data_IF_126027730883
#
_entry.id   IF_126027730883
#
_cell.length_a   1.000
_cell.length_b   1.000
_cell.length_c   1.000
_cell.angle_alpha   90.00
_cell.angle_beta   90.00
_cell.angle_gamma   90.00
#
_symmetry.space_group_name_H-M   'P 1'
#
loop_
_entity.id
_entity.type
_entity.pdbx_description
1 polymer ?
#
# COMPACT_ATOMS: atom_id res chain seq x y z
N UNK A 1 0.56 -14.94 -2.54
CA UNK A 1 -0.30 -14.72 -2.06
C UNK A 1 -1.06 -13.60 -3.07
N UNK A 2 -2.19 -13.77 -3.89
CA UNK A 2 -2.52 -12.83 -4.62
C UNK A 2 -3.06 -11.41 -4.16
N UNK A 3 -2.94 -10.31 -4.04
CA UNK A 3 -3.24 -8.98 -3.25
C UNK A 3 -4.00 -7.85 -3.94
N UNK A 4 -5.49 -7.59 -3.92
CA UNK A 4 -5.45 -6.23 -4.07
C UNK A 4 -5.94 -5.45 -2.69
N UNK A 5 -5.65 -4.29 -2.82
CA UNK A 5 -5.29 -2.76 -1.74
C UNK A 5 -5.98 -1.53 -2.42
N UNK A 6 -7.36 -1.47 -1.72
CA UNK A 6 -8.35 -0.55 -1.89
C UNK A 6 -7.86 0.40 -0.51
N UNK A 7 -7.33 1.89 -0.64
CA UNK A 7 -7.29 2.48 0.40
C UNK A 7 -8.62 3.95 0.58
N UNK A 8 -8.96 4.24 1.39
CA UNK A 8 -9.54 5.75 1.71
C UNK A 8 -9.06 6.35 2.46
N UNK A 9 -8.38 7.52 1.78
CA UNK A 9 -7.35 8.37 2.46
C UNK A 9 -7.57 9.59 1.51
N UNK A 10 -7.67 10.90 2.36
CA UNK A 10 -7.68 12.38 1.66
C UNK A 10 -6.18 12.63 2.34
N UNK A 11 -6.11 13.58 1.78
CA UNK A 11 -4.95 14.65 1.57
C UNK A 11 -3.38 14.16 1.93
N UNK A 12 -2.16 14.46 2.38
CA UNK A 12 -0.94 14.24 2.33
C UNK A 12 -0.44 13.07 2.67
N UNK A 13 -1.47 12.05 3.59
CA UNK A 13 -1.51 10.72 4.15
C UNK A 13 -1.45 9.82 2.89
N UNK A 14 -2.49 10.32 1.99
CA UNK A 14 -2.51 9.60 0.74
C UNK A 14 -1.36 9.31 -0.45
N UNK A 15 -0.37 10.46 -0.02
CA UNK A 15 0.71 10.70 -0.74
C UNK A 15 1.53 9.27 -0.66
N UNK A 16 1.88 10.15 0.57
CA UNK A 16 2.80 8.37 1.54
C UNK A 16 1.92 7.52 1.56
N UNK A 17 1.06 7.05 1.36
CA UNK A 17 0.71 5.53 1.04
C UNK A 17 0.50 5.36 -0.30
N UNK A 18 0.71 5.80 -1.15
CA UNK A 18 0.75 5.62 -2.87
C UNK A 18 1.80 5.54 -3.23
N UNK A 19 3.27 6.20 -2.79
CA UNK A 19 4.34 6.29 -2.61
C UNK A 19 4.89 4.51 -2.05
N UNK A 20 4.57 4.30 -1.04
CA UNK A 20 4.78 3.14 0.08
C UNK A 20 4.08 1.73 -1.26
N UNK A 21 2.98 1.76 -1.83
CA UNK A 21 1.76 0.97 -2.37
C UNK A 21 2.91 0.55 -3.47
N UNK A 22 2.95 1.54 -4.36
CA UNK A 22 4.32 1.20 -5.36
C UNK A 22 5.56 0.70 -5.21
N UNK A 23 6.08 0.42 -4.61
CA UNK A 23 6.93 -0.19 -4.19
C UNK A 23 7.10 -1.79 -4.09
N UNK A 24 5.58 -2.44 -3.90
CA UNK A 24 4.98 -3.42 -3.66
C UNK A 24 4.31 -4.14 -4.56
N UNK A 25 3.53 -3.29 -5.12
CA UNK A 25 1.76 -3.50 -5.95
C UNK A 25 2.08 -2.67 -7.43
N UNK A 26 1.27 -2.90 -8.14
CA UNK A 26 1.08 -2.10 -9.45
C UNK A 26 -0.28 -0.79 -9.20
N UNK A 27 0.19 -0.17 -9.70
CA UNK A 27 -1.29 0.79 -9.54
C UNK A 27 -2.34 0.15 -10.76
N UNK A 28 -3.47 0.68 -10.49
CA UNK A 28 -4.16 -0.24 -11.52
C UNK A 28 -5.21 1.45 -12.02
N UNK A 29 -6.30 1.59 -10.62
CA UNK A 29 -6.78 2.76 -10.90
C UNK A 29 -6.68 3.34 -10.02
N UNK A 30 -7.47 4.83 -9.50
CA UNK A 30 -6.84 5.53 -8.67
C UNK A 30 -7.89 4.78 -7.69
N UNK A 31 -6.60 5.12 -6.25
CA UNK A 31 -7.01 3.98 -5.37
C UNK A 31 -6.94 2.60 -5.00
N UNK A 32 -6.53 1.96 -5.89
CA UNK A 32 -6.72 0.69 -6.27
C UNK A 32 -4.83 0.53 -6.65
N UNK A 33 -4.89 -0.93 -6.03
CA UNK A 33 -3.32 -1.41 -6.29
C UNK A 33 -3.72 -2.96 -5.96
N UNK A 34 -2.56 -3.95 -7.20
CA UNK A 34 -2.64 -5.20 -7.13
C UNK A 34 -1.35 -5.79 -7.30
N UNK A 35 -0.77 -7.20 -6.96
CA UNK A 35 0.36 -8.05 -7.48
C UNK A 35 0.27 -8.98 -6.56
N UNK A 36 1.38 -10.28 -6.69
CA UNK A 36 1.75 -11.04 -6.02
C UNK A 36 2.61 -10.68 -5.02
N UNK A 37 2.54 -10.79 -3.64
CA UNK A 37 3.74 -10.87 -2.62
C UNK A 37 3.70 -11.99 -2.09
N UNK A 38 4.84 -12.00 -1.58
CA UNK A 38 5.33 -13.28 -0.78
C UNK A 38 4.56 -12.77 0.49
N UNK A 39 4.78 -14.18 1.95
CA UNK A 39 4.18 -13.62 3.14
C UNK A 39 5.05 -12.51 4.05
N UNK A 40 6.66 -12.61 3.56
CA UNK A 40 7.86 -12.07 4.21
C UNK A 40 7.39 -10.68 3.49
N UNK A 41 7.17 -10.05 2.05
CA UNK A 41 6.87 -8.95 1.31
C UNK A 41 5.70 -8.27 1.68
N UNK A 42 4.67 -9.02 2.25
CA UNK A 42 3.01 -8.82 2.73
C UNK A 42 3.23 -7.81 4.64
N UNK A 43 4.41 -8.68 5.06
CA UNK A 43 4.39 -7.88 6.40
C UNK A 43 5.38 -6.60 6.41
N UNK A 44 6.09 -6.65 5.54
CA UNK A 44 7.00 -5.45 5.39
C UNK A 44 6.07 -4.20 5.06
N UNK A 45 5.25 -5.06 4.19
CA UNK A 45 4.32 -3.61 3.37
C UNK A 45 3.17 -3.24 4.54
N UNK A 46 3.39 -3.96 5.53
CA UNK A 46 2.20 -3.69 6.66
C UNK A 46 2.92 -2.82 7.54
N UNK A 47 4.09 -3.07 7.57
CA UNK A 47 4.62 -2.54 8.70
C UNK A 47 4.94 -1.37 8.06
N UNK A 48 5.65 -0.98 6.71
CA UNK A 48 5.51 0.14 6.75
C UNK A 48 4.34 1.59 6.67
N UNK A 49 3.35 0.17 6.27
CA UNK A 49 2.27 1.55 5.74
C UNK A 49 1.27 1.76 7.51
N UNK A 50 2.02 1.49 9.06
CA UNK A 50 1.27 1.49 10.07
C UNK A 50 2.14 2.67 10.45
N UNK A 51 3.84 2.79 10.06
CA UNK A 51 4.40 3.96 10.05
C UNK A 51 3.29 5.59 9.68
N UNK A 52 2.60 5.17 8.54
CA UNK A 52 1.76 6.32 7.96
C UNK A 52 0.93 6.91 9.06
N UNK A 53 -0.05 5.80 9.28
CA UNK A 53 -1.18 6.09 10.38
C UNK A 53 -0.99 6.11 12.17
N UNK A 54 0.40 6.54 12.13
CA UNK A 54 1.10 6.95 13.64
C UNK A 54 1.29 8.59 14.21
N UNK A 55 0.77 9.28 12.88
CA UNK A 55 1.05 10.80 13.21
C UNK A 55 0.19 11.40 12.67
#
# INVERSE_FOLDING_TARGET
>A
MNIICVYDISGSTSIKAMHILRKYLFHVQHSVFQGKLTPSQFRRLQKELSQIEAH
#
